data_IF_358754961821
#
_entry.id   IF_358754961821
#
_cell.length_a   1.000
_cell.length_b   1.000
_cell.length_c   1.000
_cell.angle_alpha   90.00
_cell.angle_beta   90.00
_cell.angle_gamma   90.00
#
_symmetry.space_group_name_H-M   'P 1'
#
loop_
_entity.id
_entity.type
_entity.pdbx_description
1 polymer ?
#
# COMPACT_ATOMS: atom_id res chain seq x y z
N UNK A 1 -15.30 -5.02 -3.11
CA UNK A 1 -14.68 -4.49 -4.35
C UNK A 1 -14.52 -5.16 -5.46
N UNK A 2 -14.81 -4.08 -6.61
CA UNK A 2 -15.40 -4.93 -8.04
C UNK A 2 -13.45 -5.09 -8.68
N UNK A 3 -13.29 -6.17 -8.94
CA UNK A 3 -11.35 -6.31 -9.49
C UNK A 3 -11.32 -5.19 -11.00
N UNK A 4 -12.61 -5.08 -11.58
CA UNK A 4 -12.53 -3.65 -12.64
C UNK A 4 -11.81 -2.90 -12.35
N UNK A 5 -12.25 -1.96 -11.04
CA UNK A 5 -11.79 -0.76 -10.57
C UNK A 5 -10.90 -0.87 -10.50
N UNK A 6 -10.11 -1.81 -9.98
CA UNK A 6 -8.88 -1.58 -9.61
C UNK A 6 -7.43 -2.43 -10.85
N UNK A 7 -8.45 -2.60 -11.93
CA UNK A 7 -7.64 -3.04 -13.16
C UNK A 7 -7.55 -1.72 -13.78
N UNK A 8 -8.43 -0.62 -13.94
CA UNK A 8 -8.83 0.49 -14.16
C UNK A 8 -7.64 1.61 -14.06
N UNK A 9 -7.50 1.74 -12.17
CA UNK A 9 -6.71 2.30 -11.64
C UNK A 9 -5.40 2.40 -12.33
N UNK A 10 -5.11 1.02 -12.23
CA UNK A 10 -3.70 0.51 -12.93
C UNK A 10 -3.63 0.92 -14.34
N UNK A 11 -4.42 1.03 -15.17
CA UNK A 11 -4.11 1.52 -16.30
C UNK A 11 -4.24 2.56 -16.51
N UNK A 12 -4.84 3.59 -15.85
CA UNK A 12 -4.57 4.74 -15.88
C UNK A 12 -2.93 5.99 -14.85
N UNK A 13 -2.67 4.74 -14.71
CA UNK A 13 -1.34 5.07 -13.82
C UNK A 13 -0.42 5.08 -14.92
N UNK A 14 -0.29 6.17 -15.91
CA UNK A 14 0.79 6.38 -17.27
C UNK A 14 1.67 6.98 -16.10
N UNK A 15 2.70 6.40 -15.97
CA UNK A 15 4.10 6.76 -15.15
C UNK A 15 4.65 5.46 -15.39
N UNK A 16 6.20 5.31 -15.97
CA UNK A 16 6.98 4.33 -15.94
C UNK A 16 7.88 3.86 -14.32
N UNK A 17 7.33 4.69 -13.22
CA UNK A 17 7.66 4.19 -11.87
C UNK A 17 6.39 3.57 -11.39
N UNK A 18 5.37 3.09 -11.19
CA UNK A 18 4.96 2.96 -10.25
C UNK A 18 5.35 2.79 -8.67
N UNK A 19 5.28 3.80 -8.01
CA UNK A 19 5.95 3.80 -7.30
C UNK A 19 6.01 2.47 -5.98
N UNK A 20 7.07 1.58 -5.82
CA UNK A 20 6.93 0.20 -5.75
C UNK A 20 6.31 -0.08 -4.09
N UNK A 21 6.38 1.40 -3.21
CA UNK A 21 6.04 1.94 -2.20
C UNK A 21 3.88 1.38 -2.40
N UNK A 22 3.74 2.03 -3.02
CA UNK A 22 2.30 1.97 -3.13
C UNK A 22 1.83 0.44 -3.49
N UNK A 23 2.27 -0.69 -4.55
CA UNK A 23 2.64 -1.97 -4.51
C UNK A 23 3.06 -2.36 -3.12
N UNK A 24 3.77 -2.06 -2.37
CA UNK A 24 3.92 -2.84 -1.05
C UNK A 24 2.81 -2.51 0.05
N UNK A 25 2.22 -1.35 0.26
CA UNK A 25 1.28 -0.32 1.04
C UNK A 25 0.05 -1.17 0.79
N UNK A 26 -0.11 -1.60 -0.63
CA UNK A 26 -1.86 -2.65 -1.43
C UNK A 26 -1.41 -3.71 -0.55
N UNK A 27 -0.41 -4.75 -0.75
CA UNK A 27 -0.01 -5.79 -0.53
C UNK A 27 0.00 -6.41 1.18
N UNK A 28 0.69 -5.19 1.79
CA UNK A 28 0.19 -5.21 3.08
C UNK A 28 -1.29 -4.67 3.59
N UNK A 29 -2.12 -4.07 2.89
CA UNK A 29 -3.24 -3.61 3.00
C UNK A 29 -4.30 -4.94 2.75
N UNK A 30 -3.72 -6.10 2.03
CA UNK A 30 -4.62 -7.38 1.67
C UNK A 30 -3.66 -8.42 2.30
N UNK A 31 -3.05 -8.12 3.23
CA UNK A 31 -2.53 -9.44 4.14
C UNK A 31 -1.33 -10.54 3.61
N UNK A 32 -1.06 -10.07 2.14
CA UNK A 32 -0.57 -10.90 1.66
C UNK A 32 1.38 -10.62 1.72
N UNK A 33 1.59 -9.80 2.43
CA UNK A 33 3.28 -9.34 3.22
C UNK A 33 3.05 -8.38 4.45
N UNK A 34 3.30 -9.04 5.12
CA UNK A 34 3.71 -7.92 6.59
C UNK A 34 5.20 -7.02 6.19
N UNK A 35 4.62 -5.54 6.87
CA UNK A 35 5.89 -4.74 6.83
C UNK A 35 7.04 -5.26 7.15
N UNK A 36 7.57 -6.42 7.70
CA UNK A 36 8.84 -6.90 8.05
C UNK A 36 9.58 -7.40 6.90
N UNK A 37 8.45 -7.72 5.85
CA UNK A 37 9.00 -8.36 4.24
C UNK A 37 9.69 -7.37 3.35
N UNK A 38 8.83 -6.29 3.79
CA UNK A 38 9.50 -4.99 3.24
C UNK A 38 10.45 -4.41 3.15
N UNK A 39 11.60 -4.54 1.97
CA UNK A 39 12.83 -3.70 1.84
C UNK A 39 12.97 -2.70 2.83
N UNK A 40 14.18 -2.95 3.42
CA UNK A 40 14.68 -1.57 4.56
C UNK A 40 14.45 -0.42 3.70
N UNK A 41 15.05 0.04 2.66
CA UNK A 41 14.79 1.03 1.55
C UNK A 41 13.77 2.05 1.68
N UNK A 42 12.61 0.93 1.83
CA UNK A 42 10.91 1.04 1.45
C UNK A 42 9.89 1.37 2.64
N UNK A 43 10.59 0.88 3.61
CA UNK A 43 10.18 0.66 5.14
C UNK A 43 9.62 2.33 5.57
N UNK A 44 10.30 3.03 5.60
CA UNK A 44 9.89 4.31 5.54
C UNK A 44 8.89 4.87 4.79
N UNK A 45 9.17 5.01 3.78
CA UNK A 45 8.17 5.58 2.76
C UNK A 45 6.82 4.48 2.37
N UNK A 46 6.92 3.24 2.88
CA UNK A 46 5.51 2.80 2.83
C UNK A 46 4.71 2.92 4.00
N UNK A 47 6.01 2.72 5.25
CA UNK A 47 4.83 3.29 6.77
C UNK A 47 4.41 4.81 6.74
N UNK A 48 4.37 5.74 5.83
CA UNK A 48 4.46 7.05 5.95
C UNK A 48 3.14 6.85 5.20
N UNK A 49 3.03 6.10 3.72
CA UNK A 49 2.33 6.18 3.22
C UNK A 49 0.63 5.38 4.11
N UNK A 50 0.97 4.16 4.74
CA UNK A 50 -0.02 3.69 5.70
C UNK A 50 -0.93 4.59 6.48
N UNK A 51 0.62 5.57 7.13
CA UNK A 51 -0.06 6.68 7.95
C UNK A 51 -1.39 7.39 7.49
N UNK A 52 -0.40 8.41 6.37
CA UNK A 52 -1.07 9.20 5.42
C UNK A 52 -2.63 8.33 5.25
N UNK A 53 -2.43 7.04 4.63
CA UNK A 53 -3.91 6.81 4.66
C UNK A 53 -4.99 5.99 5.86
N UNK A 54 -4.67 6.44 7.28
CA UNK A 54 -5.38 6.41 8.60
C UNK A 54 -4.95 4.69 8.68
N UNK A 55 -4.14 4.23 8.20
CA UNK A 55 -3.27 2.90 8.51
C UNK A 55 -2.72 2.06 9.23
N UNK A 56 -2.59 1.19 10.06
CA UNK A 56 -1.24 0.79 10.49
C UNK A 56 -0.28 0.07 9.45
N UNK A 57 0.28 -0.57 10.55
CA UNK A 57 1.74 -1.07 10.19
C UNK A 57 0.96 -2.92 9.67
N UNK A 58 -0.52 -2.63 9.81
CA UNK A 58 -0.87 -4.00 9.36
C UNK A 58 -1.84 -4.42 8.23
N UNK A 59 -1.83 -2.70 7.51
CA UNK A 59 -2.92 -2.28 6.30
C UNK A 59 -4.31 -2.44 7.21
N UNK A 60 -4.46 -2.33 8.42
CA UNK A 60 -6.08 -1.97 9.03
C UNK A 60 -6.03 -0.66 9.29
N UNK A 61 -7.25 -0.10 9.40
CA UNK A 61 -7.19 0.97 10.13
C UNK A 61 -7.17 1.40 11.57
N UNK A 62 -6.43 2.29 11.84
CA UNK A 62 -6.08 2.82 12.96
C UNK A 62 -7.03 3.37 13.60
N UNK A 63 -8.17 2.61 14.60
CA UNK A 63 -9.19 2.81 15.04
C UNK A 63 -9.24 4.33 15.69
N UNK A 64 -9.84 4.90 15.17
CA UNK A 64 -9.91 6.36 16.17
C UNK A 64 -10.77 5.88 17.22
N UNK A 65 -9.73 5.78 18.13
CA UNK A 65 -10.86 6.12 20.00
C UNK A 65 -11.31 7.36 20.36
#
# INVERSE_FOLDING_TARGET
MSRLLFWLLMKTAKGGGMNMVIVMVSLIIWGDITFEQVPAKQQGAVKAKLEAQGLNENGQPIEAV
#
